data_IF_129933382253
#
_entry.id   IF_129933382253
#
_cell.length_a   1.000
_cell.length_b   1.000
_cell.length_c   1.000
_cell.angle_alpha   90.00
_cell.angle_beta   90.00
_cell.angle_gamma   90.00
#
_symmetry.space_group_name_H-M   'P 1'
#
loop_
_entity.id
_entity.type
_entity.pdbx_description
1 polymer ?
#
# COMPACT_ATOMS: atom_id res chain seq x y z
N UNK A 1 9.27 7.84 16.95
CA UNK A 1 10.05 7.69 18.11
C UNK A 1 9.06 9.07 19.20
N UNK A 2 8.35 10.20 18.74
CA UNK A 2 7.94 11.20 19.44
C UNK A 2 6.75 10.33 20.84
N UNK A 3 5.95 9.66 19.93
CA UNK A 3 4.88 8.80 20.34
C UNK A 3 4.94 7.65 22.00
N UNK A 4 6.06 7.38 21.42
CA UNK A 4 7.07 6.15 22.32
C UNK A 4 7.63 6.96 23.63
N UNK A 5 7.96 8.37 23.52
CA UNK A 5 8.63 8.84 24.79
C UNK A 5 7.27 9.56 24.98
N UNK A 6 6.31 9.79 24.88
CA UNK A 6 5.16 10.18 25.46
C UNK A 6 4.55 9.14 26.45
N UNK A 7 4.40 8.00 25.88
CA UNK A 7 3.72 7.13 26.36
C UNK A 7 4.76 6.47 27.85
N UNK A 8 6.12 6.96 27.62
CA UNK A 8 6.91 6.89 28.92
C UNK A 8 7.21 7.28 29.75
N UNK A 9 6.15 8.49 29.45
CA UNK A 9 6.15 9.73 30.64
C UNK A 9 5.14 9.84 31.34
N UNK A 10 3.77 9.37 30.78
CA UNK A 10 2.51 8.52 31.73
C UNK A 10 2.40 7.70 32.13
N UNK A 11 3.83 6.51 31.76
CA UNK A 11 3.85 5.55 32.46
C UNK A 11 3.92 5.61 33.94
N UNK A 12 5.03 6.36 33.64
CA UNK A 12 5.88 6.61 35.23
C UNK A 12 4.89 7.61 35.80
N UNK A 13 4.45 8.71 35.61
CA UNK A 13 3.05 9.33 36.20
C UNK A 13 2.09 8.38 36.97
N UNK A 14 1.40 7.81 36.13
CA UNK A 14 0.70 6.98 36.32
C UNK A 14 0.75 6.13 37.58
N UNK A 15 2.21 5.50 37.58
CA UNK A 15 3.21 4.56 38.76
C UNK A 15 3.09 5.05 39.78
N UNK A 16 3.62 6.19 39.77
CA UNK A 16 3.83 7.28 40.93
C UNK A 16 2.96 7.62 42.07
N UNK A 17 1.97 8.05 40.54
CA UNK A 17 0.30 8.40 41.80
C UNK A 17 -0.40 7.53 41.97
N UNK A 18 -0.46 6.00 41.28
CA UNK A 18 -1.39 5.07 41.98
C UNK A 18 -0.89 4.67 43.14
N UNK A 19 0.80 4.25 43.22
CA UNK A 19 1.48 3.72 44.54
C UNK A 19 1.65 4.92 45.84
N UNK A 20 1.48 6.01 45.27
CA UNK A 20 1.63 7.31 46.61
C UNK A 20 0.21 7.26 47.19
N UNK A 21 -1.18 7.39 46.12
CA UNK A 21 -2.53 7.11 46.18
C UNK A 21 -2.87 5.97 47.37
N UNK A 22 -2.12 4.55 47.18
CA UNK A 22 -2.10 3.56 48.00
C UNK A 22 -1.47 3.91 49.11
N UNK A 23 -0.47 4.32 49.06
CA UNK A 23 0.24 4.66 50.25
C UNK A 23 -0.45 5.88 50.93
N UNK A 24 -1.26 6.72 50.80
CA UNK A 24 -1.56 7.98 51.41
C UNK A 24 -3.57 7.14 52.09
N UNK A 25 -4.15 6.46 51.25
CA UNK A 25 -4.89 5.84 51.53
C UNK A 25 -4.91 4.92 53.07
N UNK A 26 -4.23 3.81 53.08
CA UNK A 26 -3.42 3.07 54.19
C UNK A 26 -2.83 4.13 55.15
N UNK A 27 -2.13 5.08 55.47
CA UNK A 27 -1.79 6.33 56.39
C UNK A 27 -3.00 6.69 56.89
N UNK A 28 -3.71 6.74 56.14
CA UNK A 28 -5.16 7.66 56.27
C UNK A 28 -6.23 7.03 57.37
N UNK A 29 -6.20 5.57 56.77
CA UNK A 29 -7.00 4.54 57.35
C UNK A 29 -6.22 4.08 58.75
N UNK A 30 -5.40 4.48 59.03
CA UNK A 30 -4.57 4.05 60.19
C UNK A 30 -4.73 5.05 61.42
N UNK A 31 -4.70 6.07 60.83
CA UNK A 31 -5.21 7.17 61.27
C UNK A 31 -6.45 7.54 61.89
N UNK A 32 -7.33 7.16 61.00
CA UNK A 32 -9.18 6.91 61.42
C UNK A 32 -9.10 5.78 62.21
N UNK A 33 -8.25 4.78 62.39
CA UNK A 33 -8.56 3.78 63.28
C UNK A 33 -7.95 3.64 64.61
N UNK A 34 -7.39 4.58 64.73
CA UNK A 34 -6.59 4.97 66.15
C UNK A 34 -5.55 3.77 66.44
N UNK A 35 -4.69 3.54 64.87
CA UNK A 35 -3.51 2.88 64.81
C UNK A 35 -2.43 3.35 64.39
N UNK A 36 -2.42 4.55 64.70
CA UNK A 36 -1.05 5.30 63.63
C UNK A 36 -0.01 5.10 64.70
N UNK A 37 0.55 4.75 63.83
CA UNK A 37 2.08 4.41 64.48
C UNK A 37 3.37 4.39 63.60
N UNK A 38 4.73 4.99 63.54
CA UNK A 38 5.59 5.37 62.95
C UNK A 38 6.29 4.56 61.85
N UNK A 39 5.76 2.88 62.84
CA UNK A 39 6.14 1.73 62.55
C UNK A 39 5.21 1.10 61.05
N UNK A 40 3.91 1.70 61.48
CA UNK A 40 2.76 1.70 59.97
C UNK A 40 2.59 2.29 59.29
N UNK A 41 3.64 3.34 59.18
CA UNK A 41 4.23 4.30 57.86
C UNK A 41 4.88 3.80 57.25
N UNK A 42 6.06 3.05 58.00
CA UNK A 42 7.36 2.46 57.64
C UNK A 42 7.05 1.54 56.51
N UNK A 43 5.76 0.33 57.47
CA UNK A 43 5.46 -0.57 56.74
C UNK A 43 4.90 -0.49 55.49
N UNK A 44 3.97 0.80 55.31
CA UNK A 44 2.96 1.12 54.19
C UNK A 44 4.40 1.55 52.69
N UNK A 45 5.25 2.50 53.49
CA UNK A 45 6.15 2.57 52.43
C UNK A 45 6.92 1.59 51.70
N UNK A 46 7.36 0.96 52.36
CA UNK A 46 7.92 -0.42 52.04
C UNK A 46 6.85 -0.90 50.94
N UNK A 47 5.48 -1.29 51.43
CA UNK A 47 4.78 -2.03 50.49
C UNK A 47 4.48 -1.00 49.13
N UNK A 48 4.13 0.49 49.30
CA UNK A 48 4.49 1.28 47.80
C UNK A 48 6.07 1.54 47.48
N UNK A 49 6.67 0.84 48.11
CA UNK A 49 8.07 0.74 46.80
C UNK A 49 8.08 -0.76 46.25
N UNK A 50 7.65 -1.90 47.32
CA UNK A 50 7.93 -2.93 46.71
C UNK A 50 6.91 -3.46 45.98
N UNK A 51 5.78 -2.46 46.08
CA UNK A 51 4.27 -3.11 44.42
C UNK A 51 4.98 -1.70 43.24
N UNK A 52 5.36 -1.17 43.28
CA UNK A 52 5.97 -0.24 42.73
C UNK A 52 7.48 -1.05 41.19
N UNK A 53 8.03 -1.97 42.25
CA UNK A 53 9.50 -1.91 41.69
C UNK A 53 8.64 -3.58 40.71
N UNK A 54 7.64 -4.44 41.60
CA UNK A 54 6.86 -5.47 40.99
C UNK A 54 5.93 -5.53 39.88
N UNK A 55 5.12 -4.20 39.90
CA UNK A 55 4.62 -3.77 39.06
C UNK A 55 5.29 -3.93 37.45
N UNK A 56 6.14 -3.08 37.95
CA UNK A 56 7.44 -2.10 36.96
C UNK A 56 7.95 -3.88 36.24
N UNK A 57 8.62 -4.91 37.22
CA UNK A 57 9.01 -5.74 36.48
C UNK A 57 7.93 -6.70 35.74
N UNK A 58 6.70 -6.91 36.36
CA UNK A 58 5.69 -7.47 35.31
C UNK A 58 5.32 -6.68 34.47
N UNK A 59 5.35 -5.31 34.19
CA UNK A 59 5.41 -4.93 32.69
C UNK A 59 6.88 -5.17 31.77
N UNK A 60 7.58 -5.06 31.93
CA UNK A 60 9.15 -6.24 31.71
C UNK A 60 8.98 -6.75 31.29
N UNK A 61 8.40 -7.72 31.95
CA UNK A 61 8.29 -9.70 32.03
C UNK A 61 7.38 -9.21 30.49
N UNK A 62 6.03 -8.45 30.23
CA UNK A 62 5.38 -8.80 29.42
C UNK A 62 5.48 -8.51 27.99
N UNK A 63 6.23 -6.99 27.83
CA UNK A 63 7.27 -6.58 27.11
C UNK A 63 8.37 -7.20 26.73
N UNK A 64 8.83 -8.22 27.11
CA UNK A 64 10.03 -9.17 26.92
C UNK A 64 9.40 -10.52 26.04
N UNK A 65 7.94 -11.02 26.46
CA UNK A 65 7.42 -12.16 26.31
C UNK A 65 6.46 -11.68 24.90
N UNK A 66 6.15 -10.54 24.74
CA UNK A 66 5.63 -10.34 23.53
C UNK A 66 4.15 -10.80 23.76
N UNK A 67 3.88 -10.39 24.64
CA UNK A 67 2.51 -11.08 25.54
C UNK A 67 1.13 -10.32 24.84
N UNK A 68 1.50 -8.87 24.84
CA UNK A 68 0.69 -7.93 24.38
C UNK A 68 0.10 -7.86 22.80
N UNK A 69 1.14 -8.80 21.74
CA UNK A 69 0.98 -9.23 20.74
C UNK A 69 -0.32 -10.34 20.62
N UNK A 70 -0.62 -11.28 21.56
CA UNK A 70 -1.16 -12.02 21.40
C UNK A 70 -2.72 -11.66 21.62
N UNK A 71 -3.91 -12.92 21.05
CA UNK A 71 -5.03 -12.92 21.31
C UNK A 71 -5.14 -12.32 22.36
N UNK A 72 -6.72 -11.86 22.90
CA UNK A 72 -7.06 -11.39 23.98
C UNK A 72 -7.19 -12.31 24.99
N UNK A 73 -7.98 -13.69 24.29
CA UNK A 73 -8.04 -14.29 25.86
C UNK A 73 -6.49 -14.56 26.43
N UNK A 74 -5.85 -15.11 25.54
CA UNK A 74 -4.60 -15.13 26.11
C UNK A 74 -3.67 -14.03 27.11
N UNK A 75 -4.05 -12.77 26.34
CA UNK A 75 -3.53 -11.79 27.79
C UNK A 75 -4.89 -11.82 28.77
N UNK A 76 -5.66 -12.03 28.77
CA UNK A 76 -6.25 -12.00 30.02
C UNK A 76 -6.25 -13.14 31.15
N UNK A 77 -5.78 -14.53 30.40
CA UNK A 77 -4.91 -15.49 31.04
C UNK A 77 -3.54 -14.98 32.22
N UNK A 78 -3.25 -14.43 30.74
CA UNK A 78 -1.36 -14.10 31.70
C UNK A 78 -1.97 -12.55 32.44
N UNK A 79 -3.07 -11.49 32.24
CA UNK A 79 -3.03 -10.64 33.33
C UNK A 79 -3.54 -11.72 34.82
N UNK A 80 -4.65 -12.11 35.12
CA UNK A 80 -4.96 -13.30 35.67
C UNK A 80 -3.91 -14.28 37.01
N UNK A 81 -3.01 -14.50 35.81
CA UNK A 81 -1.90 -15.66 36.27
C UNK A 81 -0.87 -14.28 37.10
N UNK A 82 -1.09 -13.28 36.35
CA UNK A 82 0.38 -12.43 36.47
C UNK A 82 -0.55 -11.11 38.08
N UNK A 83 -1.58 -11.51 38.05
CA UNK A 83 -2.05 -10.98 39.27
C UNK A 83 -1.44 -11.49 40.61
N UNK A 84 -2.28 -13.19 40.38
CA UNK A 84 -1.84 -13.84 41.38
C UNK A 84 -0.77 -13.77 41.81
N UNK A 85 0.25 -13.55 41.02
CA UNK A 85 1.57 -14.35 41.08
C UNK A 85 2.29 -12.73 42.00
N UNK A 86 1.80 -11.90 41.47
CA UNK A 86 2.12 -10.09 42.07
C UNK A 86 1.70 -9.99 43.50
N UNK A 87 0.38 -10.84 44.09
CA UNK A 87 -0.08 -11.12 44.75
C UNK A 87 0.51 -11.52 45.87
N UNK A 88 1.06 -13.10 45.40
CA UNK A 88 1.79 -13.95 46.25
C UNK A 88 3.21 -13.11 46.83
N UNK A 89 3.73 -13.02 45.79
CA UNK A 89 5.17 -12.09 46.01
C UNK A 89 5.10 -10.85 46.64
N UNK A 90 3.72 -10.44 46.85
CA UNK A 90 4.12 -8.90 47.85
C UNK A 90 3.93 -9.61 48.78
N UNK A 91 2.69 -10.84 49.13
CA UNK A 91 2.31 -11.44 50.59
C UNK A 91 3.55 -11.71 51.40
N UNK A 92 4.52 -12.81 50.52
CA UNK A 92 5.56 -13.24 51.12
C UNK A 92 6.84 -11.67 50.78
N UNK A 93 7.27 -11.14 50.17
CA UNK A 93 8.54 -10.51 49.92
C UNK A 93 8.15 -9.14 50.70
N UNK A 94 7.15 -8.22 51.40
CA UNK A 94 7.32 -7.28 52.12
C UNK A 94 7.75 -7.26 52.91
N UNK A 95 7.08 -8.41 54.13
CA UNK A 95 7.95 -8.74 55.42
C UNK A 95 9.29 -8.55 55.01
N UNK A 96 10.35 -8.84 54.33
CA UNK A 96 11.34 -8.91 54.69
C UNK A 96 12.26 -7.70 54.46
N UNK A 97 12.22 -6.72 54.13
CA UNK A 97 12.58 -5.30 53.92
C UNK A 97 12.51 -4.62 54.95
N UNK A 98 10.89 -5.00 55.59
CA UNK A 98 10.91 -4.16 57.00
C UNK A 98 10.95 -4.74 58.26
N UNK A 99 11.59 -6.27 57.87
CA UNK A 99 12.41 -6.88 59.12
C UNK A 99 13.85 -6.14 58.90
N UNK A 100 14.80 -5.92 57.76
CA UNK A 100 15.90 -5.33 57.98
C UNK A 100 15.85 -3.79 58.33
N UNK A 101 14.80 -2.96 57.99
CA UNK A 101 14.76 -1.78 58.58
C UNK A 101 13.91 -2.04 59.78
N UNK A 102 13.74 -2.50 60.77
CA UNK A 102 13.68 -2.57 61.57
C UNK A 102 14.59 -3.58 62.88
N UNK A 103 15.66 -3.93 62.26
CA UNK A 103 16.91 -4.67 62.91
C UNK A 103 16.39 -6.03 63.66
N UNK A 104 15.12 -6.64 62.89
CA UNK A 104 14.16 -7.62 63.19
C UNK A 104 14.81 -8.70 62.30
N UNK A 105 16.10 -8.72 61.64
CA UNK A 105 15.88 -9.90 60.67
C UNK A 105 16.47 -11.49 61.16
N UNK A 106 16.30 -11.81 62.57
CA UNK A 106 16.83 -13.35 63.03
C UNK A 106 15.54 -13.72 62.96
N UNK A 107 15.03 -14.75 62.55
CA UNK A 107 14.58 -15.85 62.12
C UNK A 107 12.91 -15.44 62.34
N UNK A 108 12.50 -14.34 62.06
CA UNK A 108 10.85 -14.14 61.94
C UNK A 108 10.23 -14.51 60.45
N UNK A 109 11.27 -14.43 59.13
CA UNK A 109 11.00 -14.86 57.98
C UNK A 109 10.55 -16.52 57.76
N UNK A 110 10.80 -17.11 58.73
CA UNK A 110 10.38 -18.43 58.60
C UNK A 110 8.88 -18.63 59.21
N UNK A 111 8.80 -17.58 60.34
CA UNK A 111 7.19 -17.60 60.93
C UNK A 111 6.36 -16.97 59.62
N UNK A 112 6.18 -16.63 58.70
CA UNK A 112 5.80 -16.30 57.58
C UNK A 112 4.70 -17.31 56.94
N UNK A 113 6.48 -18.67 56.51
CA UNK A 113 5.80 -19.54 56.02
C UNK A 113 4.96 -21.20 56.51
N UNK A 114 4.82 -20.45 58.40
CA UNK A 114 3.96 -21.59 59.00
C UNK A 114 2.62 -20.63 59.30
N UNK A 115 2.35 -19.65 58.69
CA UNK A 115 1.07 -19.06 59.18
C UNK A 115 -0.01 -20.04 58.27
N UNK A 116 -1.28 -20.12 59.25
CA UNK A 116 -2.31 -20.77 58.54
C UNK A 116 -2.63 -20.34 57.67
N UNK A 117 -2.85 -21.02 56.48
CA UNK A 117 -3.72 -21.00 55.12
C UNK A 117 -4.41 -19.80 54.82
N UNK A 118 -5.31 -19.53 55.96
CA UNK A 118 -6.44 -18.44 55.97
C UNK A 118 -6.27 -17.34 56.37
N UNK A 119 -4.89 -16.83 57.08
CA UNK A 119 -4.62 -15.49 57.15
C UNK A 119 -3.47 -15.68 55.84
N UNK A 120 -2.77 -16.41 55.59
CA UNK A 120 -2.22 -16.09 54.01
C UNK A 120 -3.27 -15.60 52.79
N UNK A 121 -4.16 -16.48 52.59
CA UNK A 121 -5.38 -15.89 51.91
C UNK A 121 -5.95 -14.98 52.04
N UNK A 122 -5.87 -14.43 53.02
CA UNK A 122 -6.74 -13.22 53.62
C UNK A 122 -5.43 -11.77 52.66
N UNK A 123 -5.07 -11.98 53.12
CA UNK A 123 -3.36 -11.27 53.05
C UNK A 123 -3.27 -11.29 51.56
N UNK A 124 -3.27 -12.17 50.72
CA UNK A 124 -3.14 -12.27 49.38
C UNK A 124 -4.44 -11.34 48.33
N UNK A 125 -5.47 -11.87 49.12
CA UNK A 125 -7.11 -11.14 48.44
C UNK A 125 -7.09 -9.56 48.79
N UNK A 126 -5.94 -9.56 50.18
CA UNK A 126 -6.32 -7.72 51.03
C UNK A 126 -4.82 -7.11 49.77
N UNK A 127 -4.07 -8.01 49.58
CA UNK A 127 -3.19 -7.16 48.15
C UNK A 127 -3.37 -7.16 46.62
N UNK A 128 -4.30 -8.17 46.45
CA UNK A 128 -4.61 -8.08 45.59
C UNK A 128 -5.75 -7.29 44.64
N UNK A 129 -6.55 -6.85 45.62
CA UNK A 129 -7.65 -5.90 45.27
C UNK A 129 -7.18 -4.56 45.12
N UNK A 130 -5.51 -4.09 45.36
CA UNK A 130 -5.17 -2.82 44.87
C UNK A 130 -5.04 -3.33 43.65
N UNK A 131 -3.86 -4.33 43.12
CA UNK A 131 -3.24 -4.93 42.52
C UNK A 131 -4.24 -5.05 41.20
N UNK A 132 -5.18 -5.74 41.09
CA UNK A 132 -6.32 -5.77 40.39
C UNK A 132 -6.52 -4.34 39.33
N UNK A 133 -6.73 -2.99 40.30
CA UNK A 133 -7.13 -2.10 39.46
C UNK A 133 -5.58 -1.43 38.73
N UNK A 134 -4.34 -1.89 39.12
CA UNK A 134 -3.09 -1.62 38.31
C UNK A 134 -3.35 -2.04 37.35
N UNK A 135 -3.21 -3.66 37.42
CA UNK A 135 -3.20 -4.56 36.20
C UNK A 135 -4.30 -4.57 34.93
N UNK A 136 -5.74 -4.25 35.44
CA UNK A 136 -6.55 -3.32 34.59
C UNK A 136 -6.69 -2.60 33.57
N UNK A 137 -5.86 -1.19 34.84
CA UNK A 137 -5.63 -0.14 34.16
C UNK A 137 -4.85 -0.25 32.96
N UNK A 138 -3.55 -1.04 33.39
CA UNK A 138 -2.19 -0.93 32.25
C UNK A 138 -2.49 -1.95 31.03
N UNK A 139 -3.78 -2.98 31.11
CA UNK A 139 -3.96 -3.92 30.39
C UNK A 139 -4.66 -2.96 29.49
N UNK A 140 -6.01 -2.04 29.67
CA UNK A 140 -6.99 -1.19 29.12
C UNK A 140 -6.52 -0.22 28.29
N UNK A 141 -5.05 0.82 28.95
CA UNK A 141 -4.69 1.47 28.27
C UNK A 141 -3.47 1.25 27.58
N UNK A 142 -3.15 -0.12 27.82
CA UNK A 142 -2.46 -0.74 26.64
C UNK A 142 -2.95 -1.16 25.21
N UNK A 143 -4.36 -1.91 25.65
CA UNK A 143 -5.31 -2.17 24.45
C UNK A 143 -6.03 -1.27 23.98
N UNK A 144 -6.34 -0.11 24.67
CA UNK A 144 -6.51 1.19 23.78
C UNK A 144 -5.31 1.63 23.11
N UNK A 145 -4.28 2.14 23.64
CA UNK A 145 -3.41 2.25 22.50
C UNK A 145 -2.83 1.63 21.71
N UNK A 146 -3.14 0.30 21.39
CA UNK A 146 -3.32 -0.54 20.10
C UNK A 146 -4.38 -0.52 19.00
N UNK A 147 -5.47 -0.42 19.67
CA UNK A 147 -6.79 -0.38 19.00
C UNK A 147 -6.51 1.20 18.30
N UNK A 148 -6.03 2.08 18.97
CA UNK A 148 -5.68 3.73 18.00
C UNK A 148 -4.51 3.65 17.42
N UNK A 149 -3.85 2.62 17.53
CA UNK A 149 -2.85 2.49 16.37
C UNK A 149 -3.02 2.00 15.33
N UNK A 150 -3.87 0.49 14.96
CA UNK A 150 -5.24 -0.26 14.24
C UNK A 150 -5.40 0.77 13.14
N UNK A 151 -5.96 1.54 13.99
CA UNK A 151 -7.02 2.96 13.59
C UNK A 151 -6.54 3.47 12.25
N UNK A 152 -5.33 3.88 12.90
CA UNK A 152 -4.32 5.06 12.10
C UNK A 152 -3.79 4.45 11.07
N UNK A 153 -3.51 2.95 10.90
CA UNK A 153 -3.19 1.97 10.13
C UNK A 153 -3.82 1.53 9.18
N UNK A 154 -4.78 1.39 9.42
CA UNK A 154 -6.16 1.38 8.30
C UNK A 154 -6.92 2.57 7.62
N UNK A 155 -6.80 3.36 8.31
CA UNK A 155 -6.56 4.67 7.35
C UNK A 155 -5.69 5.00 6.57
N UNK A 156 -4.57 5.52 7.01
CA UNK A 156 -3.45 5.34 6.51
C UNK A 156 -3.32 4.57 4.74
N UNK A 157 -3.79 2.91 5.13
CA UNK A 157 -3.73 1.95 3.84
C UNK A 157 -4.81 2.46 2.97
N UNK A 158 -5.94 2.88 3.81
CA UNK A 158 -7.18 3.44 2.87
C UNK A 158 -6.75 4.98 1.95
N UNK A 159 -6.18 5.76 2.67
CA UNK A 159 -5.61 6.81 1.72
C UNK A 159 -4.82 6.66 0.85
N UNK A 160 -3.68 5.42 1.16
CA UNK A 160 -2.46 5.08 0.11
C UNK A 160 -3.27 4.54 -1.02
N UNK A 161 -4.20 3.39 -0.55
CA UNK A 161 -5.23 3.16 -2.43
C UNK A 161 -5.44 4.12 -2.36
N UNK A 162 -6.96 4.67 -2.28
CA UNK A 162 -7.06 5.88 -3.09
C UNK A 162 -6.40 7.09 -3.73
N UNK A 163 -5.11 7.05 -3.16
CA UNK A 163 -4.58 7.88 -4.13
C UNK A 163 -3.36 6.92 -5.06
N UNK A 164 -3.27 5.65 -5.06
CA UNK A 164 -2.62 5.04 -6.36
C UNK A 164 -3.28 4.51 -7.16
N UNK A 165 -5.26 4.78 -6.43
CA UNK A 165 -5.85 4.86 -7.28
C UNK A 165 -6.38 6.21 -8.80
N UNK A 166 -6.23 7.25 -7.60
CA UNK A 166 -5.98 8.39 -8.22
C UNK A 166 -4.79 8.59 -9.22
N UNK A 167 -3.62 8.70 -9.03
CA UNK A 167 -2.32 8.08 -9.43
C UNK A 167 -2.89 7.38 -11.05
N UNK A 168 -3.25 6.36 -10.59
CA UNK A 168 -3.73 5.05 -11.91
C UNK A 168 -4.75 6.30 -12.77
N UNK A 169 -5.50 6.84 -12.49
CA UNK A 169 -6.87 7.38 -13.34
C UNK A 169 -6.00 8.51 -14.10
N UNK A 170 -4.78 9.24 -13.68
CA UNK A 170 -4.09 10.01 -14.26
C UNK A 170 -2.82 10.05 -15.03
N UNK A 171 -2.43 8.68 -15.05
CA UNK A 171 -1.88 8.28 -15.22
C UNK A 171 -2.59 7.66 -16.87
N UNK A 172 -4.00 7.60 -17.09
CA UNK A 172 -4.09 7.11 -18.58
C UNK A 172 -4.40 8.27 -19.15
N UNK A 173 -4.42 9.92 -18.40
CA UNK A 173 -4.68 10.75 -19.68
C UNK A 173 -2.69 11.12 -20.04
N UNK A 174 -2.12 11.21 -21.15
CA UNK A 174 -0.98 11.37 -21.06
C UNK A 174 -0.74 13.03 -21.00
N UNK A 175 -0.61 13.57 -20.25
CA UNK A 175 -0.61 15.23 -19.48
C UNK A 175 0.05 15.79 -20.86
N UNK A 176 0.82 15.91 -21.14
CA UNK A 176 2.18 16.06 -22.45
C UNK A 176 1.62 16.34 -23.66
N UNK A 177 1.19 15.37 -24.04
CA UNK A 177 0.24 15.11 -25.42
C UNK A 177 -1.07 15.77 -25.34
N UNK A 178 -1.98 16.09 -24.08
CA UNK A 178 -2.95 17.09 -24.02
C UNK A 178 -2.52 18.74 -24.07
N UNK A 179 -1.26 18.77 -23.04
CA UNK A 179 -0.97 20.45 -23.29
C UNK A 179 -0.47 20.61 -24.85
N UNK A 180 0.20 19.75 -25.68
CA UNK A 180 0.63 19.76 -26.52
C UNK A 180 -0.59 20.27 -27.52
N UNK A 181 -2.12 19.52 -27.78
CA UNK A 181 -3.38 19.26 -28.65
C UNK A 181 -3.51 21.00 -28.08
N UNK A 182 -3.58 21.06 -26.88
CA UNK A 182 -4.45 22.30 -26.42
C UNK A 182 -3.59 23.59 -26.75
N UNK A 183 -2.29 23.36 -27.01
CA UNK A 183 -1.33 24.51 -27.58
C UNK A 183 -1.50 24.70 -29.25
N UNK A 184 -1.59 23.55 -30.02
CA UNK A 184 -2.39 23.51 -31.54
C UNK A 184 -3.06 23.53 -31.61
N UNK A 185 -4.51 23.88 -31.08
CA UNK A 185 -5.91 24.33 -31.29
C UNK A 185 -5.52 25.52 -30.98
N UNK A 186 -5.04 26.43 -29.54
CA UNK A 186 -4.72 27.68 -29.32
C UNK A 186 -4.10 28.14 -30.82
N UNK A 187 -3.39 27.71 -31.64
CA UNK A 187 -2.77 28.42 -32.41
C UNK A 187 -3.56 28.82 -33.85
N UNK A 188 -4.55 27.38 -33.76
CA UNK A 188 -5.19 27.20 -34.97
C UNK A 188 -6.37 28.15 -34.86
N UNK A 189 -6.63 28.66 -33.58
CA UNK A 189 -7.95 29.86 -33.57
C UNK A 189 -7.99 30.88 -33.80
N UNK A 190 -6.62 31.25 -34.55
CA UNK A 190 -6.39 32.70 -34.98
C UNK A 190 -5.67 32.44 -36.36
N UNK A 191 -4.98 31.15 -37.22
CA UNK A 191 -5.06 31.16 -38.75
C UNK A 191 -6.07 30.36 -38.88
N UNK A 192 -6.65 29.69 -38.49
CA UNK A 192 -7.86 28.54 -39.13
C UNK A 192 -8.94 27.91 -37.97
N UNK A 193 -9.81 28.67 -38.16
CA UNK A 193 -10.63 28.61 -36.76
C UNK A 193 -11.69 27.34 -37.08
N UNK A 194 -12.14 26.69 -38.54
CA UNK A 194 -12.61 25.90 -38.47
C UNK A 194 -11.88 24.63 -38.45
N UNK A 195 -10.51 24.37 -38.50
CA UNK A 195 -9.70 23.79 -38.33
C UNK A 195 -9.51 23.44 -36.71
N UNK A 196 -9.48 24.26 -36.06
CA UNK A 196 -9.45 25.13 -34.23
C UNK A 196 -10.69 23.92 -34.24
N UNK A 197 -11.94 24.28 -34.41
CA UNK A 197 -13.20 23.45 -34.16
C UNK A 197 -12.98 21.93 -34.23
N UNK A 198 -12.62 21.66 -35.65
CA UNK A 198 -12.72 20.36 -35.54
C UNK A 198 -11.69 19.61 -34.79
N UNK A 199 -10.62 20.10 -34.40
CA UNK A 199 -9.47 19.16 -33.75
C UNK A 199 -9.85 19.48 -32.14
N UNK A 200 -10.72 20.13 -31.30
CA UNK A 200 -11.69 20.10 -30.61
C UNK A 200 -12.07 18.97 -30.31
N UNK A 201 -13.14 19.23 -31.30
CA UNK A 201 -14.18 17.79 -31.13
C UNK A 201 -12.89 16.57 -31.02
N UNK A 202 -12.48 16.42 -32.40
CA UNK A 202 -11.05 15.23 -31.89
C UNK A 202 -10.69 14.75 -30.65
N UNK A 203 -10.15 16.22 -29.83
CA UNK A 203 -9.85 15.74 -28.74
C UNK A 203 -10.64 15.70 -27.97
N UNK A 204 -12.10 16.06 -28.04
CA UNK A 204 -13.13 15.68 -27.20
C UNK A 204 -13.59 13.77 -27.39
N UNK A 205 -13.42 13.48 -28.48
CA UNK A 205 -13.51 12.47 -29.01
C UNK A 205 -12.09 10.96 -28.22
N UNK A 206 -10.82 11.58 -28.58
CA UNK A 206 -10.09 10.65 -27.85
C UNK A 206 -10.63 10.76 -26.15
N UNK A 207 -10.54 12.00 -25.21
CA UNK A 207 -10.65 11.77 -24.31
C UNK A 207 -11.68 11.00 -23.78
N UNK A 208 -13.12 11.08 -24.55
CA UNK A 208 -13.89 9.87 -24.36
C UNK A 208 -13.76 8.86 -24.15
N UNK A 209 -13.26 8.11 -25.37
CA UNK A 209 -12.35 6.85 -25.30
C UNK A 209 -11.92 6.56 -24.70
N UNK A 210 -10.62 6.83 -24.37
CA UNK A 210 -9.49 7.03 -23.18
C UNK A 210 -10.06 6.71 -21.72
N UNK A 211 -11.24 7.47 -21.45
CA UNK A 211 -11.96 7.29 -20.18
C UNK A 211 -12.67 6.22 -19.90
N UNK A 212 -13.03 5.40 -21.31
CA UNK A 212 -14.10 4.72 -21.41
C UNK A 212 -13.86 3.33 -21.30
N UNK A 213 -12.40 3.05 -22.62
CA UNK A 213 -11.96 1.72 -22.68
C UNK A 213 -12.10 0.43 -21.61
N UNK A 214 -11.71 1.04 -20.64
CA UNK A 214 -11.25 0.00 -19.32
C UNK A 214 -12.36 -0.70 -19.00
N UNK A 215 -13.97 -0.44 -19.57
CA UNK A 215 -14.69 -0.90 -18.60
C UNK A 215 -14.92 -2.17 -19.75
N UNK A 216 -14.75 -1.99 -20.99
CA UNK A 216 -14.75 -3.27 -22.13
C UNK A 216 -13.45 -4.11 -21.97
N UNK A 217 -13.74 -5.48 -22.47
CA UNK A 217 -12.44 -6.39 -22.45
C UNK A 217 -11.88 -6.47 -23.75
N UNK A 218 -12.79 -6.30 -25.02
CA UNK A 218 -13.08 -6.54 -25.94
C UNK A 218 -13.59 -5.15 -27.13
N UNK A 219 -13.18 -5.02 -27.95
CA UNK A 219 -14.03 -3.74 -28.70
C UNK A 219 -13.44 -3.74 -30.29
N UNK A 220 -14.47 -3.74 -30.87
CA UNK A 220 -14.21 -3.32 -32.79
C UNK A 220 -12.88 -2.67 -33.25
N UNK A 221 -12.51 -3.45 -33.87
CA UNK A 221 -10.97 -2.58 -34.50
C UNK A 221 -11.34 -1.35 -35.25
N UNK A 222 -12.47 -1.59 -35.89
CA UNK A 222 -13.13 0.48 -35.96
C UNK A 222 -13.09 1.32 -35.18
N UNK A 223 -13.45 1.04 -33.94
CA UNK A 223 -14.12 1.40 -32.98
C UNK A 223 -12.12 2.15 -32.50
N UNK A 224 -11.32 1.17 -31.78
CA UNK A 224 -9.80 1.53 -32.17
C UNK A 224 -9.23 2.40 -33.30
N UNK A 225 -9.75 2.01 -34.50
CA UNK A 225 -9.15 3.30 -35.44
C UNK A 225 -9.43 4.25 -35.68
N UNK A 226 -10.66 4.62 -35.21
CA UNK A 226 -11.36 5.98 -35.51
C UNK A 226 -10.75 7.18 -34.31
N UNK A 227 -10.31 6.33 -33.13
CA UNK A 227 -9.49 6.69 -32.08
C UNK A 227 -8.09 7.13 -32.25
N UNK A 228 -7.38 6.41 -32.86
CA UNK A 228 -6.15 6.50 -33.59
C UNK A 228 -6.03 7.57 -34.70
N UNK A 229 -6.97 7.44 -35.57
CA UNK A 229 -7.30 9.06 -36.38
C UNK A 229 -7.40 9.76 -36.22
N UNK A 230 -8.35 10.05 -34.66
CA UNK A 230 -8.25 11.65 -33.84
C UNK A 230 -7.07 11.56 -33.68
N UNK A 231 -6.34 11.00 -32.89
CA UNK A 231 -4.98 10.91 -32.31
C UNK A 231 -3.84 11.39 -33.42
N UNK A 232 -4.18 10.78 -34.37
CA UNK A 232 -2.88 11.04 -35.55
C UNK A 232 -3.44 12.20 -36.57
N UNK A 233 -4.41 12.76 -36.54
CA UNK A 233 -5.06 14.06 -36.81
C UNK A 233 -4.34 15.48 -36.04
N UNK A 234 -4.59 15.18 -34.52
CA UNK A 234 -4.56 16.18 -33.63
C UNK A 234 -2.60 16.36 -33.99
N UNK A 235 -2.33 15.21 -33.92
CA UNK A 235 -0.04 14.85 -33.88
C UNK A 235 -0.11 15.99 -35.53
N UNK A 236 -0.85 15.85 -36.59
CA UNK A 236 -0.35 16.58 -38.02
C UNK A 236 -0.92 17.74 -37.83
N UNK A 237 -1.63 18.10 -36.88
CA UNK A 237 -1.77 19.72 -36.35
C UNK A 237 -0.44 20.03 -35.64
N UNK A 238 0.29 19.72 -35.12
CA UNK A 238 1.57 19.92 -34.17
C UNK A 238 2.61 19.67 -35.51
N UNK A 239 2.89 18.39 -36.00
CA UNK A 239 4.08 18.51 -36.24
C UNK A 239 4.15 18.93 -38.03
N UNK A 240 2.56 18.98 -38.46
CA UNK A 240 2.84 19.56 -40.06
C UNK A 240 2.76 17.92 -40.86
N UNK A 241 2.15 17.96 -42.19
CA UNK A 241 1.68 16.81 -42.69
C UNK A 241 3.16 16.59 -43.17
N UNK A 242 4.38 17.65 -43.53
CA UNK A 242 5.11 17.51 -44.11
C UNK A 242 6.15 16.51 -43.45
N UNK A 243 6.27 16.28 -41.90
CA UNK A 243 6.68 15.69 -40.96
C UNK A 243 6.41 14.72 -40.65
N UNK A 244 4.92 14.22 -40.36
CA UNK A 244 3.81 13.28 -40.35
C UNK A 244 3.41 12.85 -41.42
N UNK A 245 3.95 11.80 -42.39
CA UNK A 245 3.08 11.09 -43.30
C UNK A 245 2.49 10.24 -42.76
N UNK A 246 1.15 9.74 -43.23
CA UNK A 246 0.31 8.58 -42.69
C UNK A 246 0.15 7.85 -43.78
N UNK A 247 0.26 6.50 -43.95
CA UNK A 247 -0.09 5.26 -44.78
C UNK A 247 -0.97 4.01 -44.05
N UNK A 248 -2.16 4.76 -43.48
CA UNK A 248 -3.13 3.58 -43.43
C UNK A 248 -3.81 2.60 -44.13
N UNK A 249 -3.42 1.48 -43.71
CA UNK A 249 -4.46 0.27 -44.70
C UNK A 249 -4.51 -0.83 -43.89
N UNK A 250 -5.89 -0.86 -43.77
CA UNK A 250 -6.86 -1.82 -43.06
C UNK A 250 -8.21 -1.95 -44.01
N UNK A 251 -7.97 -2.91 -44.06
CA UNK A 251 -9.65 -3.56 -44.91
C UNK A 251 -10.53 -3.46 -44.26
N UNK A 252 -11.92 -3.20 -44.95
CA UNK A 252 -13.39 -3.33 -44.03
C UNK A 252 -13.60 -4.28 -43.47
N UNK A 253 -13.22 -5.44 -44.19
CA UNK A 253 -13.66 -6.82 -43.71
C UNK A 253 -12.92 -6.82 -42.18
N UNK A 254 -11.97 -6.38 -41.76
CA UNK A 254 -11.39 -6.30 -40.30
C UNK A 254 -11.72 -5.21 -39.56
N UNK A 255 -12.85 -4.63 -40.03
CA UNK A 255 -12.64 -3.42 -38.96
C UNK A 255 -13.80 -3.84 -37.65
N UNK A 256 -14.62 -5.11 -37.98
CA UNK A 256 -15.29 -6.16 -36.79
C UNK A 256 -14.67 -7.00 -35.96
N UNK A 257 -13.52 -7.21 -36.02
CA UNK A 257 -12.89 -7.74 -35.46
C UNK A 257 -12.08 -7.49 -34.08
N UNK A 258 -12.96 -8.59 -32.81
CA UNK A 258 -12.45 -8.35 -31.51
C UNK A 258 -10.97 -7.86 -31.48
N UNK A 259 -10.43 -6.57 -30.98
CA UNK A 259 -9.26 -6.18 -30.10
C UNK A 259 -9.38 -5.57 -28.88
N UNK A 260 -8.04 -6.12 -27.99
CA UNK A 260 -8.12 -5.24 -26.78
C UNK A 260 -8.25 -3.88 -26.67
N UNK A 261 -8.61 -2.77 -25.57
CA UNK A 261 -8.99 -1.44 -26.29
C UNK A 261 -7.50 -0.68 -26.10
N UNK A 262 -7.21 0.08 -26.30
CA UNK A 262 -6.03 0.62 -26.62
C UNK A 262 -4.95 0.23 -26.76
N UNK A 263 -4.82 -1.28 -28.01
CA UNK A 263 -3.65 -1.76 -28.46
C UNK A 263 -2.70 -0.80 -29.23
N UNK A 264 -3.84 -0.80 -30.43
CA UNK A 264 -3.27 -0.09 -31.40
C UNK A 264 -3.10 1.13 -30.78
N UNK A 265 -3.82 1.89 -30.26
CA UNK A 265 -3.34 3.27 -30.05
C UNK A 265 -2.30 3.35 -29.43
N UNK A 266 -1.91 2.54 -28.70
CA UNK A 266 -0.37 2.58 -27.88
C UNK A 266 1.04 2.00 -28.67
N UNK A 267 0.49 1.68 -30.11
CA UNK A 267 1.50 1.34 -30.38
C UNK A 267 1.77 2.96 -31.65
N UNK A 268 0.58 3.41 -32.13
CA UNK A 268 0.68 4.41 -32.79
C UNK A 268 1.34 5.54 -32.07
N UNK A 269 1.30 5.99 -30.56
CA UNK A 269 1.44 6.74 -29.83
C UNK A 269 3.12 6.41 -29.45
N UNK A 270 3.41 5.06 -29.24
CA UNK A 270 5.21 4.86 -29.36
C UNK A 270 5.63 5.15 -30.84
N UNK A 271 4.84 4.93 -31.70
CA UNK A 271 5.46 5.24 -32.71
C UNK A 271 5.76 6.45 -33.31
N UNK A 272 4.63 7.86 -32.82
CA UNK A 272 5.11 9.14 -32.91
C UNK A 272 6.20 9.34 -31.94
N UNK A 273 5.57 8.88 -30.74
CA UNK A 273 6.95 9.32 -29.22
C UNK A 273 8.09 9.11 -30.04
N UNK A 274 8.75 7.96 -30.37
CA UNK A 274 9.84 7.13 -30.74
C UNK A 274 10.21 7.36 -31.93
N UNK A 275 9.56 7.27 -32.94
CA UNK A 275 10.01 7.28 -34.51
C UNK A 275 10.05 9.02 -34.65
N UNK A 276 8.43 9.31 -35.26
CA UNK A 276 8.29 10.53 -35.71
C UNK A 276 9.16 11.98 -35.01
N UNK A 277 8.49 11.66 -33.41
CA UNK A 277 9.40 12.93 -32.50
C UNK A 277 10.74 12.96 -32.58
N UNK A 278 11.45 12.08 -32.71
CA UNK A 278 12.49 11.84 -32.45
C UNK A 278 13.53 11.65 -33.60
N UNK A 279 12.85 11.67 -34.54
CA UNK A 279 13.46 12.14 -36.00
C UNK A 279 13.40 13.45 -36.46
N UNK A 280 15.05 14.38 -36.44
CA UNK A 280 14.45 15.62 -37.61
C UNK A 280 13.67 15.60 -38.29
N UNK A 281 13.64 15.22 -39.64
CA UNK A 281 12.73 15.23 -40.82
C UNK A 281 11.08 14.72 -40.44
N UNK A 282 11.47 13.98 -39.32
CA UNK A 282 10.06 13.38 -39.56
C UNK A 282 9.71 12.24 -40.10
N UNK A 283 8.87 11.53 -40.61
CA UNK A 283 8.52 10.10 -41.57
C UNK A 283 7.27 9.95 -41.59
N UNK A 284 7.53 9.02 -42.69
CA UNK A 284 6.09 7.89 -42.98
C UNK A 284 5.76 7.26 -41.79
N UNK A 285 4.55 7.22 -40.66
CA UNK A 285 4.24 6.09 -40.14
C UNK A 285 3.09 5.65 -41.35
N UNK A 286 3.74 4.35 -40.85
CA UNK A 286 2.67 3.00 -41.98
C UNK A 286 1.74 1.84 -40.70
N UNK A 287 0.51 2.10 -41.19
CA UNK A 287 0.10 1.28 -40.22
C UNK A 287 -0.58 0.15 -41.49
N UNK A 288 -0.57 -0.91 -41.29
CA UNK A 288 -1.08 -2.49 -42.33
C UNK A 288 -1.81 -3.35 -41.25
N UNK A 289 -3.14 -3.75 -41.75
CA UNK A 289 -3.88 -4.82 -40.98
C UNK A 289 -4.21 -6.12 -42.31
N UNK A 290 -3.84 -7.28 -41.88
CA UNK A 290 -4.04 -8.19 -42.26
C UNK A 290 -4.34 -9.50 -41.31
N UNK A 291 -5.23 -10.41 -42.32
CA UNK A 291 -5.29 -11.69 -41.46
C UNK A 291 -5.12 -12.80 -42.22
N UNK A 292 -4.38 -13.61 -41.41
CA UNK A 292 -3.94 -14.77 -41.36
C UNK A 292 -3.36 -16.01 -40.67
N UNK A 293 -3.14 -16.80 -41.18
CA UNK A 293 -3.08 -18.10 -40.04
C UNK A 293 -2.00 -17.71 -38.93
N UNK A 294 -2.02 -17.86 -37.41
CA UNK A 294 -1.90 -17.38 -36.51
C UNK A 294 -0.66 -18.49 -36.44
N UNK A 295 0.77 -17.78 -36.15
CA UNK A 295 2.01 -18.16 -35.48
C UNK A 295 2.13 -19.21 -34.83
N UNK A 296 1.28 -19.56 -33.75
CA UNK A 296 1.47 -20.43 -33.03
C UNK A 296 1.55 -21.76 -32.91
N UNK A 297 2.05 -22.62 -32.45
CA UNK A 297 1.86 -24.13 -32.14
C UNK A 297 1.20 -25.30 -32.08
N UNK A 298 -0.59 -23.94 -32.00
CA UNK A 298 -1.75 -24.80 -31.47
C UNK A 298 -2.48 -24.37 -33.19
N UNK A 299 -2.95 -25.26 -33.70
CA UNK A 299 -3.74 -25.23 -34.89
C UNK A 299 -4.12 -23.95 -35.29
N UNK A 300 -4.02 -23.70 -36.84
CA UNK A 300 -4.32 -22.45 -37.60
C UNK A 300 -5.69 -21.87 -37.39
N UNK A 301 -5.98 -20.74 -36.02
CA UNK A 301 -6.91 -20.12 -35.84
C UNK A 301 -6.49 -19.00 -36.94
N UNK A 302 -7.64 -18.33 -37.47
CA UNK A 302 -7.39 -16.88 -38.66
C UNK A 302 -6.92 -15.91 -36.99
N UNK A 303 -5.98 -15.28 -37.41
CA UNK A 303 -5.28 -14.26 -36.52
C UNK A 303 -5.36 -12.68 -37.29
N UNK A 304 -5.56 -11.89 -36.97
CA UNK A 304 -5.09 -10.67 -37.08
C UNK A 304 -3.95 -9.98 -36.61
N UNK A 305 -3.26 -9.44 -37.86
CA UNK A 305 -1.84 -9.06 -37.37
C UNK A 305 -2.25 -7.48 -37.88
N UNK A 306 -1.43 -6.79 -36.87
CA UNK A 306 -1.70 -5.19 -36.84
C UNK A 306 0.01 -4.86 -36.67
N UNK A 307 0.05 -4.40 -37.90
CA UNK A 307 1.93 -3.48 -38.11
C UNK A 307 1.92 -1.90 -38.33
N UNK A 308 2.48 -2.12 -37.54
CA UNK A 308 3.02 -0.33 -37.36
C UNK A 308 4.62 0.17 -37.86
N UNK A 309 5.09 0.71 -38.90
CA UNK A 309 6.21 0.83 -38.98
C UNK A 309 6.45 2.56 -39.16
N UNK A 310 8.03 2.53 -38.64
CA UNK A 310 7.85 4.39 -38.22
C UNK A 310 9.79 4.48 -38.20
N UNK A 311 9.98 5.52 -39.07
CA UNK A 311 11.78 5.19 -38.67
C UNK A 311 12.07 5.35 -37.28
N UNK A 312 13.45 4.99 -37.01
CA UNK A 312 13.77 5.20 -35.75
C UNK A 312 15.28 4.05 -35.99
N UNK A 313 15.49 3.77 -34.81
CA UNK A 313 16.36 2.81 -34.07
C UNK A 313 15.63 2.17 -32.82
N UNK A 314 15.75 0.52 -32.51
CA UNK A 314 15.61 -0.06 -30.99
C UNK A 314 16.66 0.22 -30.68
N UNK A 315 17.10 0.58 -29.23
CA UNK A 315 17.93 0.58 -28.00
C UNK A 315 18.71 -1.19 -28.22
N UNK A 316 19.87 -0.63 -28.19
CA UNK A 316 20.61 -2.64 -28.22
C UNK A 316 20.10 -3.45 -27.47
N UNK A 317 19.26 -2.85 -25.64
CA UNK A 317 18.88 -3.63 -24.76
C UNK A 317 17.51 -4.20 -25.34
N UNK A 318 17.02 -3.54 -26.42
CA UNK A 318 15.62 -4.11 -27.22
C UNK A 318 15.62 -4.65 -28.32
N UNK A 319 16.49 -5.29 -28.90
CA UNK A 319 16.82 -5.92 -29.82
C UNK A 319 16.83 -7.47 -29.13
N UNK A 320 16.35 -8.01 -28.65
CA UNK A 320 15.84 -9.53 -27.80
C UNK A 320 14.53 -9.40 -27.86
N UNK A 321 13.84 -10.53 -28.30
CA UNK A 321 12.95 -10.44 -28.64
C UNK A 321 11.80 -10.76 -27.37
N UNK A 322 12.52 -9.97 -26.27
CA UNK A 322 11.34 -9.50 -24.98
C UNK A 322 11.48 -8.26 -25.05
N UNK A 323 10.40 -7.37 -24.42
CA UNK A 323 10.75 -6.38 -24.14
C UNK A 323 10.82 -6.33 -22.35
N UNK A 324 12.33 -5.56 -22.20
CA UNK A 324 12.93 -5.68 -21.17
C UNK A 324 11.91 -6.04 -19.79
N UNK A 325 12.13 -6.30 -18.58
CA UNK A 325 11.31 -6.69 -17.32
C UNK A 325 11.73 -5.12 -16.70
N UNK A 326 10.79 -4.31 -16.43
CA UNK A 326 10.57 -3.20 -15.37
C UNK A 326 11.50 -2.30 -14.27
N UNK A 327 12.63 -1.86 -14.55
CA UNK A 327 13.26 -1.25 -13.90
C UNK A 327 12.36 -0.10 -12.94
N UNK A 328 13.11 -0.42 -11.69
CA UNK A 328 12.19 0.33 -10.12
C UNK A 328 13.14 1.95 -11.26
N UNK A 329 11.79 2.79 -11.35
CA UNK A 329 12.10 4.36 -11.54
C UNK A 329 12.21 4.73 -12.46
N UNK A 330 12.18 4.16 -13.50
CA UNK A 330 11.82 4.41 -15.04
C UNK A 330 9.97 4.91 -15.00
N UNK A 331 9.92 6.19 -16.02
CA UNK A 331 8.39 6.78 -15.85
C UNK A 331 8.12 6.03 -17.26
N UNK A 332 8.76 6.30 -18.37
CA UNK A 332 8.56 5.83 -19.88
C UNK A 332 7.93 4.31 -20.25
N UNK A 333 7.70 3.83 -21.39
CA UNK A 333 7.37 2.26 -21.76
C UNK A 333 6.70 1.22 -21.14
N UNK A 334 5.53 2.32 -20.21
CA UNK A 334 5.04 0.89 -19.82
C UNK A 334 3.14 0.85 -20.58
N UNK A 335 3.09 1.82 -21.29
CA UNK A 335 1.84 1.33 -22.93
C UNK A 335 2.21 0.03 -23.08
N UNK A 336 3.18 -0.83 -24.02
CA UNK A 336 3.81 -1.51 -24.30
C UNK A 336 3.71 -2.70 -23.44
N UNK A 337 4.60 -2.75 -22.66
CA UNK A 337 4.11 -3.83 -21.72
C UNK A 337 2.92 -4.28 -20.87
N UNK A 338 1.59 -3.11 -20.93
CA UNK A 338 0.65 -3.13 -20.69
C UNK A 338 -0.33 -3.90 -21.49
N UNK A 339 -0.28 -3.52 -23.07
CA UNK A 339 -0.27 -4.24 -23.60
C UNK A 339 -0.25 -5.63 -23.85
N UNK A 340 0.96 -5.78 -23.58
CA UNK A 340 1.60 -7.34 -23.71
C UNK A 340 0.80 -7.81 -22.42
N UNK A 341 0.79 -7.81 -21.47
CA UNK A 341 0.40 -8.52 -20.10
C UNK A 341 -1.48 -8.26 -20.45
N UNK A 342 -2.02 -7.65 -21.00
CA UNK A 342 -3.21 -7.88 -21.39
C UNK A 342 -3.57 -8.77 -22.53
N UNK A 343 -3.04 -8.86 -23.55
CA UNK A 343 -3.35 -9.73 -24.43
C UNK A 343 -2.24 -11.59 -23.96
N UNK A 344 -1.51 -11.44 -22.79
CA UNK A 344 -1.45 -12.59 -22.17
C UNK A 344 -2.60 -13.52 -21.17
N UNK A 345 -3.13 -12.37 -20.70
CA UNK A 345 -3.94 -12.61 -20.00
C UNK A 345 -5.76 -12.76 -20.68
N UNK A 346 -5.70 -12.64 -22.12
CA UNK A 346 -6.94 -12.69 -22.69
C UNK A 346 -6.73 -13.76 -23.37
N UNK A 347 -5.60 -13.84 -24.11
CA UNK A 347 -4.86 -15.10 -25.20
C UNK A 347 -4.08 -15.87 -24.98
N UNK A 348 -3.35 -15.90 -24.06
CA UNK A 348 -2.38 -16.98 -23.63
C UNK A 348 -1.48 -16.64 -24.80
N UNK A 349 -0.90 -17.52 -24.55
CA UNK A 349 0.65 -17.49 -25.79
C UNK A 349 0.41 -17.19 -27.21
N UNK A 350 -1.15 -17.43 -27.52
CA UNK A 350 -1.68 -17.53 -28.58
C UNK A 350 -1.84 -15.59 -29.25
N UNK A 351 -1.25 -14.94 -28.79
CA UNK A 351 -1.38 -13.34 -29.05
C UNK A 351 -0.02 -13.04 -28.59
N UNK A 352 0.39 -11.98 -29.60
CA UNK A 352 1.88 -11.34 -29.28
C UNK A 352 1.97 -9.99 -29.32
N UNK A 353 3.25 -9.57 -29.04
CA UNK A 353 3.72 -8.29 -29.47
C UNK A 353 5.08 -8.17 -29.61
N UNK A 354 5.59 -7.77 -30.46
CA UNK A 354 6.86 -7.90 -31.46
C UNK A 354 7.34 -6.70 -31.74
N UNK A 355 8.34 -5.99 -31.53
CA UNK A 355 9.19 -4.94 -31.78
C UNK A 355 10.26 -5.39 -33.04
N UNK A 356 11.00 -4.85 -33.39
CA UNK A 356 11.75 -5.62 -34.63
C UNK A 356 12.47 -4.02 -35.65
N UNK A 357 13.54 -4.21 -35.46
CA UNK A 357 14.29 -3.34 -36.50
C UNK A 357 14.40 -3.71 -37.76
N UNK A 358 14.21 -3.09 -38.48
CA UNK A 358 14.39 -3.62 -40.05
C UNK A 358 15.67 -2.61 -40.65
N UNK A 359 16.45 -2.96 -41.74
CA UNK A 359 17.50 -2.15 -42.33
C UNK A 359 17.17 -0.69 -43.03
N UNK A 360 17.68 0.03 -43.09
CA UNK A 360 17.42 1.47 -43.52
C UNK A 360 16.84 2.08 -42.35
N UNK A 361 17.13 2.03 -41.10
CA UNK A 361 16.44 2.66 -39.37
C UNK A 361 14.50 2.84 -39.76
N UNK A 362 14.35 1.46 -39.66
CA UNK A 362 13.14 1.62 -39.62
C UNK A 362 12.66 0.66 -38.62
N UNK A 363 11.82 0.66 -37.24
CA UNK A 363 10.95 0.17 -36.41
C UNK A 363 9.70 -0.44 -36.93
N UNK A 364 9.43 -2.05 -36.67
CA UNK A 364 8.71 -2.26 -36.73
C UNK A 364 7.48 -3.13 -35.45
N UNK A 365 6.43 -2.29 -34.83
CA UNK A 365 5.89 -3.25 -34.38
C UNK A 365 4.54 -4.24 -34.58
N UNK A 366 4.79 -5.36 -34.48
CA UNK A 366 3.70 -5.83 -34.88
C UNK A 366 2.59 -6.71 -33.67
N UNK A 367 1.58 -6.95 -33.95
CA UNK A 367 0.44 -7.37 -32.73
C UNK A 367 0.03 -8.16 -33.48
N UNK A 368 -0.07 -9.14 -33.07
CA UNK A 368 -0.91 -10.37 -33.30
C UNK A 368 -2.26 -10.81 -32.63
N UNK A 369 -3.70 -10.89 -32.86
CA UNK A 369 -4.45 -11.18 -32.18
C UNK A 369 -5.51 -12.20 -32.66
N UNK A 370 -5.58 -13.15 -31.80
CA UNK A 370 -6.71 -14.37 -32.61
C UNK A 370 -7.76 -13.65 -32.86
N UNK A 371 -8.58 -14.68 -33.46
CA UNK A 371 -10.06 -14.18 -34.07
C UNK A 371 -11.12 -14.70 -32.42
N UNK A 372 -10.77 -15.44 -31.27
CA UNK A 372 -11.41 -15.70 -30.13
C UNK A 372 -10.57 -15.62 -28.94
N UNK A 373 -11.11 -15.82 -27.87
CA UNK A 373 -10.40 -15.39 -26.87
C UNK A 373 -10.38 -17.07 -26.00
N UNK A 374 -9.25 -17.05 -25.58
CA UNK A 374 -9.30 -18.34 -24.99
C UNK A 374 -9.44 -18.04 -23.89
N UNK A 375 -10.87 -19.16 -22.91
CA UNK A 375 -11.15 -19.18 -22.06
C UNK A 375 -10.24 -20.19 -20.65
#
# INVERSE_FOLDING_TARGET
>A
MRHYFRAKRWYWFFQLLGWFGFWATQVQASIMLGRYEPATVRWFTVGAVLGLLLTHGYRALLLRLGVLRRPLPAQAAVAVLGLLGLSVAMQYLMPLPYAILEGKWHGQWLELFQQPWAKAAFGIVGVGRYLIVWVLAYHFFVVGEWLAQAQVRELRAAAARRQAELDLLRSQINPHFLFNALNSVRALTLSDPHRARTAVTQLADLLRYTLNYEQRQLIPLGEELAAVQDYLALEQTRFGPERLRLDLRVPERLLAWPVPPAALLTLIENAVKHGISATPGGGLLRLVADAGPGGGSHGAADCLHLEVSQPGYLPATTQTAALPARRPGQTGGLGLVNTRLRLQALYGEAAGLTLREQPAGTVVARLEVPAGVVQ
#
